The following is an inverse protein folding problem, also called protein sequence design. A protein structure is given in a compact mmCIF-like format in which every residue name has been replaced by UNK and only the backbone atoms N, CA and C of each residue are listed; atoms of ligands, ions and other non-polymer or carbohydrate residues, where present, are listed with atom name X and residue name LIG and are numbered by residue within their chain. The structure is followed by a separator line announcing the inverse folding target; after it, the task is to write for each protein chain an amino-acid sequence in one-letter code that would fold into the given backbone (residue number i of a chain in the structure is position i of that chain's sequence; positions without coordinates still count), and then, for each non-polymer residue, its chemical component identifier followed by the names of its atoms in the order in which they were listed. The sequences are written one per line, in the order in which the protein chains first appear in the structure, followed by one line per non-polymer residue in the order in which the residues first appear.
data_IF_623877955712
#
_entry.id   IF_623877955712
#
_cell.length_a   1.000
_cell.length_b   1.000
_cell.length_c   1.000
_cell.angle_alpha   90.00
_cell.angle_beta   90.00
_cell.angle_gamma   90.00
#
_symmetry.space_group_name_H-M   'P 1'
#
loop_
_entity.id
_entity.type
_entity.pdbx_description
1 polymer ?
#
# COMPACT_ATOMS: atom_id res chain seq x y z
N UNK A 1 21.78 4.61 -8.17
CA UNK A 1 21.60 5.85 -7.60
C UNK A 1 21.77 7.54 -9.04
N UNK A 2 22.87 7.78 -9.12
CA UNK A 2 22.99 8.98 -10.32
C UNK A 2 22.02 8.69 -11.28
N UNK A 3 22.17 7.17 -12.15
CA UNK A 3 21.49 7.61 -13.06
C UNK A 3 19.99 7.20 -12.96
N UNK A 4 19.39 7.19 -12.01
CA UNK A 4 17.91 6.90 -11.41
C UNK A 4 17.37 8.57 -11.59
N UNK A 5 18.59 9.53 -11.10
CA UNK A 5 18.19 10.98 -10.84
C UNK A 5 18.25 11.06 -12.25
N UNK A 6 19.39 11.04 -12.96
CA UNK A 6 19.33 11.25 -14.64
C UNK A 6 18.17 11.30 -15.18
N UNK A 7 17.40 9.93 -14.95
CA UNK A 7 16.01 9.28 -15.85
C UNK A 7 14.94 10.29 -15.11
N UNK A 8 14.80 10.42 -13.74
CA UNK A 8 13.92 11.61 -13.40
C UNK A 8 14.35 13.02 -14.23
N UNK A 9 15.11 13.51 -14.35
CA UNK A 9 15.12 15.12 -14.72
C UNK A 9 15.22 15.37 -16.30
N UNK A 10 15.03 13.47 -17.44
CA UNK A 10 14.49 13.61 -18.48
C UNK A 10 13.15 13.79 -18.22
N UNK A 11 12.45 12.50 -17.73
CA UNK A 11 11.04 12.92 -17.70
C UNK A 11 10.55 13.42 -16.75
N UNK A 12 10.84 14.48 -16.00
CA UNK A 12 10.46 15.36 -15.08
C UNK A 12 11.35 16.36 -14.99
N UNK A 13 11.43 17.22 -15.99
CA UNK A 13 12.13 18.47 -15.81
C UNK A 13 11.47 19.55 -14.77
N UNK A 14 10.16 19.76 -15.16
CA UNK A 14 9.51 20.39 -14.09
C UNK A 14 10.07 20.40 -12.58
N UNK A 15 11.01 19.43 -12.29
CA UNK A 15 10.83 19.17 -10.57
C UNK A 15 12.68 20.35 -10.34
N UNK A 16 13.21 20.57 -11.56
CA UNK A 16 14.39 20.83 -11.72
C UNK A 16 14.30 22.17 -12.28
N UNK A 17 15.29 22.92 -11.65
CA UNK A 17 16.07 24.27 -12.36
C UNK A 17 17.33 24.19 -12.29
N UNK A 18 17.78 23.75 -13.50
CA UNK A 18 19.45 23.34 -14.18
C UNK A 18 19.93 24.40 -14.52
N UNK A 19 19.35 25.53 -14.32
CA UNK A 19 20.26 26.74 -14.90
C UNK A 19 20.75 27.45 -13.32
N UNK A 20 20.54 27.19 -12.02
CA UNK A 20 20.79 27.30 -10.68
C UNK A 20 22.07 25.72 -10.52
N UNK A 21 22.76 25.35 -10.45
CA UNK A 21 23.87 24.70 -10.23
C UNK A 21 25.22 25.01 -8.65
N UNK A 22 25.15 23.61 -8.26
CA UNK A 22 26.33 23.75 -7.46
C UNK A 22 27.66 23.48 -8.01
N UNK A 23 27.09 22.31 -8.91
CA UNK A 23 28.26 21.60 -9.41
C UNK A 23 27.93 20.99 -11.14
N UNK A 24 28.13 20.61 -11.72
CA UNK A 24 27.61 19.69 -12.54
C UNK A 24 26.90 18.63 -12.38
N UNK A 25 25.67 18.53 -12.99
CA UNK A 25 24.77 17.66 -12.49
C UNK A 25 23.62 18.04 -11.23
N UNK A 26 24.41 19.06 -10.45
CA UNK A 26 23.56 19.08 -8.77
C UNK A 26 22.76 20.28 -8.73
N UNK A 27 21.40 20.19 -9.73
CA UNK A 27 20.79 21.26 -10.31
C UNK A 27 19.82 21.92 -8.93
N UNK A 28 18.87 22.80 -8.85
CA UNK A 28 18.44 23.50 -7.76
C UNK A 28 17.05 21.98 -7.92
N UNK A 29 16.31 21.62 -6.64
CA UNK A 29 15.45 21.14 -6.90
C UNK A 29 13.77 21.84 -6.44
N UNK A 30 13.11 22.02 -7.25
CA UNK A 30 12.12 23.24 -7.28
C UNK A 30 10.82 22.22 -6.46
N UNK A 31 11.23 20.79 -6.56
CA UNK A 31 9.80 20.13 -6.05
C UNK A 31 10.40 19.08 -5.17
N UNK A 32 10.84 18.83 -3.86
CA UNK A 32 11.64 18.29 -3.10
C UNK A 32 10.76 16.99 -2.81
N UNK A 33 10.03 16.88 -2.53
CA UNK A 33 8.92 15.92 -2.38
C UNK A 33 8.71 15.53 -3.47
N UNK A 34 8.46 15.54 -4.75
CA UNK A 34 8.36 14.55 -5.67
C UNK A 34 9.43 14.16 -6.01
N UNK A 35 10.51 15.01 -6.32
CA UNK A 35 12.36 14.61 -6.35
C UNK A 35 12.22 13.32 -5.74
N UNK A 36 12.16 13.30 -4.63
CA UNK A 36 12.81 11.84 -3.96
C UNK A 36 11.88 10.67 -4.03
N UNK A 37 10.44 11.48 -4.39
CA UNK A 37 9.35 9.92 -4.38
C UNK A 37 9.95 9.69 -5.94
N UNK A 38 10.12 10.72 -7.11
CA UNK A 38 9.96 10.11 -8.61
C UNK A 38 11.91 9.57 -8.13
N UNK A 39 12.30 9.83 -7.37
CA UNK A 39 14.02 8.80 -7.43
C UNK A 39 13.53 7.43 -7.31
N UNK A 40 12.71 7.16 -5.93
CA UNK A 40 12.30 6.04 -5.38
C UNK A 40 11.38 5.19 -6.28
N UNK A 41 10.63 5.92 -7.24
CA UNK A 41 9.71 5.01 -8.18
C UNK A 41 10.90 4.91 -9.84
N UNK A 42 12.03 5.69 -9.88
CA UNK A 42 12.91 5.58 -11.53
C UNK A 42 13.55 4.03 -10.60
N UNK A 43 13.79 3.96 -9.45
CA UNK A 43 14.73 2.93 -8.58
C UNK A 43 13.98 1.42 -9.18
N UNK A 44 12.58 1.45 -8.48
CA UNK A 44 11.61 0.57 -8.45
C UNK A 44 11.49 0.11 -10.19
N UNK A 45 11.50 1.04 -10.94
CA UNK A 45 11.67 0.77 -12.59
C UNK A 45 12.61 -0.46 -12.72
N UNK A 46 13.53 -0.74 -12.14
CA UNK A 46 15.01 -1.16 -12.17
C UNK A 46 14.83 -2.14 -11.18
N UNK A 47 13.61 -2.44 -10.59
CA UNK A 47 13.41 -3.98 -10.03
C UNK A 47 13.99 -3.60 -8.41
N UNK A 48 15.16 -2.43 -8.39
CA UNK A 48 15.03 -1.79 -6.68
C UNK A 48 14.15 -2.12 -5.76
N UNK A 49 14.22 -2.44 -5.00
CA UNK A 49 13.30 -2.20 -3.45
C UNK A 49 13.79 -0.85 -3.37
N UNK A 50 13.06 0.17 -3.05
CA UNK A 50 13.52 1.92 -2.64
C UNK A 50 12.48 2.45 -1.66
N UNK A 51 12.96 2.93 -0.72
CA UNK A 51 12.46 4.14 0.18
C UNK A 51 12.80 5.69 0.56
N UNK A 52 12.28 6.19 0.86
CA UNK A 52 12.44 7.66 1.70
C UNK A 52 12.33 8.23 2.76
N UNK A 53 12.96 8.77 3.13
CA UNK A 53 12.66 9.58 4.69
C UNK A 53 11.53 11.10 4.64
N UNK A 54 11.63 11.21 3.25
CA UNK A 54 10.61 12.39 2.70
C UNK A 54 11.46 13.63 3.16
N UNK A 55 12.63 13.53 3.08
CA UNK A 55 13.38 15.09 3.58
C UNK A 55 14.60 15.00 3.07
N UNK A 56 15.83 14.21 2.81
CA UNK A 56 16.80 14.05 2.00
C UNK A 56 17.38 12.80 1.29
N UNK A 57 16.43 11.46 2.31
CA UNK A 57 17.64 10.11 1.89
C UNK A 57 16.69 9.43 0.99
N UNK A 58 17.62 8.60 0.62
CA UNK A 58 16.82 7.15 -0.16
C UNK A 58 17.73 5.91 0.25
N UNK A 59 17.14 4.49 0.58
CA UNK A 59 16.94 3.77 0.97
C UNK A 59 16.49 2.55 -0.45
N UNK A 60 18.27 1.96 -0.74
CA UNK A 60 17.99 0.85 -1.54
C UNK A 60 18.30 -0.23 -1.63
N UNK A 61 18.11 -1.23 -1.87
CA UNK A 61 18.30 -2.92 -1.64
C UNK A 61 17.68 -3.34 -2.97
N UNK A 62 18.49 -4.78 -3.19
CA UNK A 62 18.64 -5.89 -3.99
C UNK A 62 18.25 -7.28 -3.76
N UNK A 63 17.62 -6.85 -2.33
CA UNK A 63 17.68 -8.69 -1.91
C UNK A 63 17.59 -8.22 -0.59
N UNK A 64 17.92 -9.28 0.51
CA UNK A 64 17.30 -9.50 1.68
C UNK A 64 18.54 -9.15 2.99
N UNK A 65 19.65 -9.21 2.17
CA UNK A 65 21.21 -9.27 3.05
C UNK A 65 21.11 -7.70 3.81
N UNK A 66 21.27 -6.67 2.52
CA UNK A 66 21.67 -5.14 3.20
C UNK A 66 20.72 -4.33 2.65
N UNK A 67 20.85 -2.89 3.21
CA UNK A 67 19.93 -1.59 2.33
C UNK A 67 20.93 -0.91 2.68
N UNK A 68 21.37 -0.05 1.48
CA UNK A 68 21.75 1.02 1.44
C UNK A 68 21.22 2.26 0.93
N UNK A 69 21.81 3.69 2.38
CA UNK A 69 21.18 4.78 2.30
C UNK A 69 21.94 5.37 1.65
N UNK A 70 21.49 6.61 1.13
CA UNK A 70 21.92 7.69 -0.17
C UNK A 70 21.28 8.92 0.44
N UNK A 71 22.12 9.71 1.32
CA UNK A 71 21.55 11.16 0.82
C UNK A 71 21.92 12.19 -0.60
N UNK A 72 20.66 12.31 -1.05
CA UNK A 72 20.29 12.92 -2.45
C UNK A 72 20.13 14.38 -2.37
N UNK A 73 19.74 14.73 -1.44
CA UNK A 73 19.27 16.21 -1.39
C UNK A 73 20.20 16.98 -0.63
N UNK A 74 20.88 17.91 -0.68
CA UNK A 74 21.45 19.05 -0.05
C UNK A 74 20.46 19.85 0.84
N UNK A 75 21.09 20.27 1.91
CA UNK A 75 20.56 21.55 2.51
C UNK A 75 19.88 22.34 1.93
N UNK A 76 20.87 22.66 0.80
CA UNK A 76 20.62 24.42 0.13
C UNK A 76 19.47 23.93 -0.94
N UNK A 77 18.92 22.52 -1.04
CA UNK A 77 17.83 22.37 -2.07
C UNK A 77 18.09 22.42 -3.06
N UNK A 78 19.69 21.15 -3.57
CA UNK A 78 20.49 21.06 -4.57
C UNK A 78 20.56 19.64 -4.71
N UNK A 79 20.41 18.82 -5.43
CA UNK A 79 20.77 17.51 -6.36
C UNK A 79 22.27 17.17 -5.01
N UNK A 80 22.22 15.91 -4.46
CA UNK A 80 23.59 15.66 -3.75
C UNK A 80 24.42 14.15 -5.30
N UNK A 81 25.29 14.95 -5.66
CA UNK A 81 25.84 13.56 -6.62
C UNK A 81 27.28 12.98 -5.88
N UNK A 82 27.59 11.91 -6.24
CA UNK A 82 28.99 11.88 -7.00
C UNK A 82 29.08 10.86 -4.86
N UNK A 83 30.69 10.47 -4.95
CA UNK A 83 30.83 9.46 -3.73
C UNK A 83 30.27 10.32 -2.47
N UNK A 84 29.82 11.11 -1.72
CA UNK A 84 29.64 11.82 -0.87
C UNK A 84 27.92 11.43 -0.83
N UNK A 85 27.20 10.54 -1.54
CA UNK A 85 25.87 10.29 -1.21
C UNK A 85 25.84 9.28 -0.59
N UNK A 86 26.74 8.81 -0.10
CA UNK A 86 26.47 7.33 0.58
C UNK A 86 26.59 7.50 2.54
N UNK A 87 25.78 7.44 2.58
CA UNK A 87 25.41 7.69 4.03
C UNK A 87 25.95 6.35 4.80
N UNK A 88 25.09 4.72 4.47
CA UNK A 88 25.65 4.11 5.37
C UNK A 88 24.75 2.05 5.06
N UNK A 89 25.56 1.41 4.64
CA UNK A 89 24.88 0.13 4.50
C UNK A 89 24.15 -0.25 5.86
N UNK A 90 23.06 -1.23 6.35
CA UNK A 90 22.75 -1.89 7.13
C UNK A 90 22.12 -2.99 6.46
N UNK A 91 22.78 -4.09 7.80
CA UNK A 91 22.44 -5.75 7.80
C UNK A 91 22.09 -5.81 9.23
N UNK A 92 20.70 -6.45 9.12
CA UNK A 92 19.52 -6.50 7.94
C UNK A 92 18.90 -5.57 7.32
N UNK A 93 18.49 -5.59 6.21
CA UNK A 93 18.22 -3.96 5.87
C UNK A 93 17.30 -3.27 6.66
N UNK A 94 17.08 -2.22 6.31
CA UNK A 94 16.79 -1.26 7.16
C UNK A 94 15.66 -0.76 7.32
N UNK A 95 14.81 -1.48 6.21
CA UNK A 95 13.37 -1.78 5.51
C UNK A 95 12.85 -3.26 5.16
N UNK A 96 11.42 -3.38 4.77
CA UNK A 96 11.09 -4.70 4.22
C UNK A 96 11.27 -5.12 2.94
N UNK A 97 11.86 -6.60 3.12
CA UNK A 97 12.35 -6.91 1.41
C UNK A 97 11.33 -7.45 0.48
N UNK A 98 10.33 -8.25 1.29
CA UNK A 98 9.28 -8.79 0.40
C UNK A 98 8.31 -8.98 1.01
N UNK A 99 6.83 -8.78 0.17
CA UNK A 99 5.67 -8.51 1.06
C UNK A 99 5.13 -9.37 2.07
N UNK A 100 5.68 -10.63 1.81
CA UNK A 100 5.57 -11.65 2.77
C UNK A 100 6.02 -11.58 4.16
N UNK A 101 7.69 -10.52 4.23
CA UNK A 101 8.14 -10.38 5.54
C UNK A 101 7.35 -8.92 6.05
N UNK A 102 6.75 -8.10 5.21
CA UNK A 102 6.32 -6.61 5.84
C UNK A 102 4.36 -6.90 6.13
N UNK A 103 3.84 -8.25 5.73
CA UNK A 103 2.79 -8.36 6.03
C UNK A 103 2.80 -9.66 7.42
N UNK A 104 2.52 -9.47 8.15
CA UNK A 104 2.23 -10.35 9.11
C UNK A 104 0.92 -10.51 9.17
N UNK A 105 -0.13 -9.96 8.77
CA UNK A 105 -1.53 -10.39 8.89
C UNK A 105 -2.47 -9.96 7.84
N UNK A 106 -3.31 -10.31 7.24
CA UNK A 106 -4.55 -10.09 6.49
C UNK A 106 -5.69 -9.53 7.46
N UNK A 107 -6.08 -7.80 7.34
CA UNK A 107 -7.62 -8.05 8.17
C UNK A 107 -8.54 -7.83 7.10
N UNK A 108 -9.28 -8.80 7.30
CA UNK A 108 -11.11 -8.55 6.33
C UNK A 108 -11.58 -7.84 6.61
N UNK A 109 -12.67 -6.95 6.62
CA UNK A 109 -13.71 -6.31 7.32
C UNK A 109 -14.12 -5.27 6.77
N UNK A 110 -15.99 -4.77 7.05
CA UNK A 110 -16.26 -4.11 6.66
C UNK A 110 -15.61 -2.56 6.93
N UNK A 111 -15.61 -1.80 5.77
CA UNK A 111 -15.35 -0.58 5.75
C UNK A 111 -16.46 0.63 5.95
N UNK A 112 -17.65 -0.18 5.31
CA UNK A 112 -18.80 0.50 5.12
C UNK A 112 -20.00 -0.23 5.28
N UNK A 113 -20.79 0.00 5.74
CA UNK A 113 -22.14 -0.82 5.30
C UNK A 113 -23.26 0.20 4.21
N UNK A 114 -24.18 0.20 3.83
CA UNK A 114 -25.18 0.77 3.28
C UNK A 114 -26.61 -0.33 3.06
N UNK A 115 -27.55 0.38 3.82
CA UNK A 115 -28.93 -0.48 4.06
C UNK A 115 -30.07 0.51 3.06
N UNK A 116 -31.10 0.04 2.90
CA UNK A 116 -32.56 0.10 2.37
C UNK A 116 -33.30 1.15 3.60
N UNK A 117 -34.13 1.87 2.91
CA UNK A 117 -34.70 2.61 4.09
C UNK A 117 -35.42 1.91 5.01
N UNK A 118 -35.37 2.24 6.09
CA UNK A 118 -36.07 1.81 7.18
C UNK A 118 -34.97 0.72 8.38
N UNK A 119 -33.94 0.59 7.91
CA UNK A 119 -32.87 -0.49 8.38
C UNK A 119 -31.30 0.19 8.80
N UNK A 120 -31.35 0.53 10.25
CA UNK A 120 -30.24 1.20 10.52
C UNK A 120 -28.96 0.61 10.50
N UNK A 121 -27.84 0.69 9.90
CA UNK A 121 -26.79 0.14 9.35
C UNK A 121 -25.76 0.18 10.52
N UNK A 122 -25.61 -1.43 10.85
CA UNK A 122 -24.55 -1.48 12.04
C UNK A 122 -23.30 -0.60 12.11
N UNK A 123 -22.57 -0.75 13.09
CA UNK A 123 -20.72 -0.44 13.43
C UNK A 123 -20.12 -1.56 12.26
N UNK A 124 -19.18 -1.23 11.31
CA UNK A 124 -18.65 -2.02 10.60
C UNK A 124 -17.33 -3.23 11.44
N UNK A 125 -17.06 -2.70 12.81
CA UNK A 125 -16.62 -3.47 13.58
C UNK A 125 -17.22 -4.71 14.57
N UNK A 126 -18.74 -4.77 14.09
CA UNK A 126 -19.88 -5.62 14.66
C UNK A 126 -19.51 -7.21 14.01
N UNK A 127 -19.25 -7.39 12.97
CA UNK A 127 -19.26 -8.30 11.95
C UNK A 127 -20.61 -9.41 11.71
N UNK A 128 -21.81 -8.25 11.82
CA UNK A 128 -23.26 -8.01 11.37
C UNK A 128 -23.63 -7.21 10.05
N UNK A 129 -24.47 -8.21 8.67
CA UNK A 129 -24.87 -7.60 8.08
C UNK A 129 -26.73 -7.88 7.90
N UNK A 130 -27.14 -7.14 7.92
CA UNK A 130 -28.46 -7.28 7.95
C UNK A 130 -29.43 -7.97 6.80
N UNK A 131 -30.34 -8.83 6.45
CA UNK A 131 -30.91 -8.73 4.94
C UNK A 131 -31.65 -7.20 4.86
N UNK A 132 -31.54 -6.94 3.44
CA UNK A 132 -31.94 -5.39 2.73
C UNK A 132 -29.99 -4.73 2.61
N UNK A 133 -29.07 -5.03 3.61
CA UNK A 133 -28.43 -4.29 3.41
C UNK A 133 -27.10 -4.58 2.20
N UNK A 134 -25.81 -4.17 1.89
CA UNK A 134 -25.03 -4.41 1.53
C UNK A 134 -23.73 -3.74 2.20
N UNK A 135 -22.50 -4.78 2.63
CA UNK A 135 -21.53 -4.50 3.15
C UNK A 135 -20.52 -4.41 2.27
N UNK A 136 -19.56 -3.61 2.39
CA UNK A 136 -18.22 -3.36 1.63
C UNK A 136 -16.99 -3.48 2.36
N UNK A 137 -16.38 -4.39 1.95
CA UNK A 137 -15.30 -5.13 2.63
C UNK A 137 -14.25 -4.66 2.10
N UNK A 138 -12.96 -5.06 2.72
CA UNK A 138 -11.67 -4.73 2.07
C UNK A 138 -10.66 -5.66 2.96
N UNK A 139 -9.69 -6.35 2.19
CA UNK A 139 -8.60 -6.45 2.68
C UNK A 139 -7.34 -5.83 2.84
N UNK A 140 -6.88 -6.14 3.90
CA UNK A 140 -6.52 -4.86 4.16
C UNK A 140 -4.53 -5.44 4.97
N UNK A 141 -3.44 -5.51 4.26
CA UNK A 141 -2.04 -6.28 4.79
C UNK A 141 -1.30 -5.79 5.20
N UNK A 142 -1.36 -5.61 7.00
CA UNK A 142 -0.91 -5.14 8.01
C UNK A 142 0.82 -5.73 8.38
N UNK A 143 0.91 -4.89 8.90
CA UNK A 143 2.25 -4.73 9.62
C UNK A 143 2.25 -5.59 11.18
N UNK A 144 3.12 -5.69 11.82
CA UNK A 144 2.98 -5.93 13.54
C UNK A 144 2.70 -4.98 14.25
N UNK A 145 2.79 -4.12 13.37
CA UNK A 145 2.12 -2.79 14.42
C UNK A 145 0.68 -2.50 14.11
N UNK A 146 0.38 -2.79 13.88
CA UNK A 146 -0.78 -2.85 13.28
C UNK A 146 -1.01 -2.02 12.10
N UNK A 147 -0.18 -1.06 11.54
CA UNK A 147 -0.03 -0.25 10.16
C UNK A 147 -0.42 -0.89 9.17
N UNK A 148 -0.56 -0.31 8.19
CA UNK A 148 -1.15 -0.67 6.36
C UNK A 148 0.55 -1.15 6.48
N UNK A 149 0.77 -1.60 5.37
CA UNK A 149 1.47 -2.35 4.66
C UNK A 149 1.44 -1.42 3.63
N UNK A 150 2.47 -0.46 3.31
CA UNK A 150 2.29 0.79 2.16
C UNK A 150 2.23 0.04 0.85
N UNK A 151 0.83 0.74 0.17
CA UNK A 151 0.70 -0.17 -1.27
C UNK A 151 1.64 -0.44 -2.30
N UNK A 152 2.91 0.03 -2.67
CA UNK A 152 4.06 -0.18 -2.99
C UNK A 152 4.50 -1.14 -2.61
N UNK A 153 4.66 -1.85 -1.55
CA UNK A 153 4.99 -3.65 -0.74
C UNK A 153 3.94 -4.22 -1.69
N UNK A 154 2.65 -4.16 -1.27
CA UNK A 154 1.87 -5.18 -1.62
C UNK A 154 1.42 -5.34 -2.84
N UNK A 155 1.71 -4.52 -3.81
CA UNK A 155 1.44 -4.18 -5.11
C UNK A 155 -0.33 -4.58 -5.57
N UNK A 156 -0.67 -5.54 -6.44
CA UNK A 156 -1.77 -5.90 -6.53
C UNK A 156 -1.97 -7.59 -6.16
N UNK A 157 -1.10 -7.94 -5.55
CA UNK A 157 -1.57 -9.17 -5.56
C UNK A 157 -2.71 -9.64 -4.41
N UNK A 158 -4.07 -9.58 -4.95
CA UNK A 158 -4.40 -10.37 -4.17
C UNK A 158 -5.72 -11.38 -4.55
N UNK A 159 -6.02 -12.62 -3.73
CA UNK A 159 -7.19 -13.43 -4.29
C UNK A 159 -8.16 -13.03 -3.01
N UNK A 160 -9.30 -13.67 -3.41
CA UNK A 160 -10.30 -13.65 -2.47
C UNK A 160 -11.38 -15.16 -2.72
N UNK A 161 -11.76 -15.61 -1.66
CA UNK A 161 -12.48 -17.11 -1.53
C UNK A 161 -13.22 -16.69 -0.58
N UNK A 162 -14.61 -17.01 -0.82
CA UNK A 162 -15.88 -17.25 0.08
C UNK A 162 -15.78 -18.80 0.42
N UNK A 163 -15.72 -18.51 1.91
CA UNK A 163 -15.22 -20.14 2.57
C UNK A 163 -16.45 -20.76 2.73
N UNK A 164 -17.09 -20.00 3.51
CA UNK A 164 -18.58 -20.53 3.68
C UNK A 164 -19.94 -19.31 3.57
N UNK A 165 -20.97 -19.56 3.50
CA UNK A 165 -22.24 -19.25 3.37
C UNK A 165 -22.61 -18.84 1.67
N UNK A 166 -22.50 -19.30 0.86
CA UNK A 166 -22.85 -19.03 -0.83
C UNK A 166 -24.04 -19.05 -0.65
N UNK A 167 -25.10 -19.38 0.06
CA UNK A 167 -26.37 -19.23 -0.31
C UNK A 167 -27.18 -18.46 1.20
N UNK A 168 -26.07 -17.68 2.10
CA UNK A 168 -26.14 -16.39 2.71
C UNK A 168 -25.97 -15.49 2.28
N UNK A 169 -25.26 -15.12 1.23
CA UNK A 169 -24.32 -13.74 0.50
C UNK A 169 -23.93 -14.14 -0.76
N UNK A 170 -24.19 -12.97 -1.60
CA UNK A 170 -23.54 -12.59 -2.62
C UNK A 170 -22.28 -11.94 -2.88
N UNK A 171 -21.16 -12.46 -3.38
CA UNK A 171 -20.12 -11.56 -2.99
C UNK A 171 -19.78 -10.74 -5.03
N UNK A 172 -19.41 -9.61 -5.03
CA UNK A 172 -19.60 -8.83 -6.28
C UNK A 172 -17.64 -7.74 -5.68
N UNK A 173 -17.18 -8.29 -6.92
CA UNK A 173 -15.81 -7.33 -7.28
C UNK A 173 -16.54 -5.82 -7.03
N UNK A 174 -14.98 -4.98 -6.80
CA UNK A 174 -15.50 -3.54 -6.90
C UNK A 174 -14.44 -3.31 -8.15
N UNK A 175 -15.14 -2.33 -8.62
CA UNK A 175 -14.49 -2.22 -10.35
C UNK A 175 -13.28 -1.48 -10.14
N UNK A 176 -12.51 -0.62 -9.23
CA UNK A 176 -11.50 0.25 -9.17
C UNK A 176 -10.54 0.15 -8.15
N UNK A 177 -10.92 -1.50 -7.36
CA UNK A 177 -9.96 -1.84 -5.84
C UNK A 177 -9.92 -3.34 -5.77
N UNK A 178 -8.95 -4.18 -6.14
CA UNK A 178 -9.04 -5.36 -6.18
C UNK A 178 -9.16 -6.01 -4.61
N UNK A 179 -8.65 -5.04 -3.77
CA UNK A 179 -8.74 -5.33 -2.51
C UNK A 179 -10.08 -4.77 -1.53
N UNK A 180 -11.25 -4.45 -2.61
CA UNK A 180 -12.64 -4.07 -2.29
C UNK A 180 -13.32 -5.25 -2.85
N UNK A 181 -14.49 -5.75 -1.93
CA UNK A 181 -15.65 -6.18 -2.43
C UNK A 181 -16.98 -5.71 -1.88
N UNK A 182 -17.84 -6.23 -2.54
CA UNK A 182 -19.32 -5.36 -2.04
C UNK A 182 -19.95 -7.33 -1.85
N UNK A 183 -20.36 -7.34 -0.48
CA UNK A 183 -21.26 -8.24 -0.11
C UNK A 183 -23.26 -8.23 0.09
N UNK A 184 -23.60 -8.86 -0.73
CA UNK A 184 -24.84 -7.94 -0.48
C UNK A 184 -25.74 -9.97 0.47
N UNK A 185 -26.13 -9.23 1.46
CA UNK A 185 -27.22 -10.34 2.05
C UNK A 185 -28.31 -11.07 1.92
N UNK A 186 -28.31 -12.26 1.31
CA UNK A 186 -29.44 -12.70 1.05
C UNK A 186 -30.70 -13.66 1.87
N UNK A 187 -30.46 -14.05 3.15
CA UNK A 187 -30.38 -15.32 4.00
C UNK A 187 -29.99 -15.26 5.53
N UNK A 188 -30.53 -14.89 6.67
CA UNK A 188 -29.47 -15.69 7.88
C UNK A 188 -28.75 -16.45 8.00
N UNK A 189 -27.69 -16.35 8.39
CA UNK A 189 -26.64 -17.32 9.27
C UNK A 189 -25.15 -16.66 8.94
N UNK A 190 -24.41 -17.79 9.12
CA UNK A 190 -22.79 -17.08 9.16
C UNK A 190 -22.33 -17.36 7.63
N UNK A 191 -21.36 -16.31 7.41
CA UNK A 191 -20.91 -16.36 6.14
C UNK A 191 -19.17 -16.42 6.92
N UNK A 192 -18.21 -16.94 5.74
CA UNK A 192 -16.47 -15.96 6.15
C UNK A 192 -16.00 -15.77 4.86
N UNK A 193 -15.58 -15.00 4.68
CA UNK A 193 -15.18 -14.04 3.55
C UNK A 193 -13.95 -14.53 3.17
N UNK A 194 -12.73 -14.75 2.87
CA UNK A 194 -11.36 -14.61 3.28
C UNK A 194 -10.66 -13.90 1.93
N UNK A 195 -9.28 -13.58 2.17
CA UNK A 195 -8.60 -12.76 1.23
C UNK A 195 -6.84 -13.07 1.58
N UNK A 196 -6.19 -13.29 0.40
CA UNK A 196 -5.09 -13.85 0.51
C UNK A 196 -4.07 -13.04 -0.05
N UNK A 197 -3.06 -12.31 0.23
CA UNK A 197 -2.26 -11.39 -0.38
C UNK A 197 -1.07 -12.05 0.10
N UNK A 198 0.08 -12.15 -1.34
CA UNK A 198 1.49 -12.86 -0.95
C UNK A 198 1.53 -14.34 -0.01
N UNK A 199 0.55 -15.12 0.14
CA UNK A 199 0.68 -16.29 0.44
C UNK A 199 0.34 -15.99 1.88
N UNK A 200 -0.37 -14.34 2.62
CA UNK A 200 -0.52 -14.55 3.90
C UNK A 200 -2.65 -14.64 3.66
N UNK A 201 -3.18 -15.13 4.41
CA UNK A 201 -4.64 -15.09 4.27
C UNK A 201 -5.11 -14.23 5.47
N UNK A 202 -6.04 -13.69 5.42
CA UNK A 202 -7.11 -13.59 6.49
C UNK A 202 -8.31 -13.60 6.18
N UNK A 203 -9.12 -13.67 7.31
CA UNK A 203 -10.73 -13.68 7.01
C UNK A 203 -11.54 -12.30 8.03
N UNK A 204 -12.93 -12.55 7.34
CA UNK A 204 -13.76 -12.17 8.15
C UNK A 204 -14.78 -13.21 7.96
N UNK A 205 -14.94 -13.08 9.53
CA UNK A 205 -16.27 -13.88 9.71
C UNK A 205 -17.64 -13.02 10.51
N UNK A 206 -18.67 -13.41 9.60
CA UNK A 206 -19.80 -12.43 10.26
C UNK A 206 -21.10 -13.28 9.98
N UNK A 207 -22.15 -12.04 10.36
CA UNK A 207 -23.52 -13.76 10.78
C UNK A 207 -24.29 -11.98 9.60
N UNK A 208 -25.10 -13.12 8.70
CA UNK A 208 -26.28 -12.06 7.98
C UNK A 208 -27.56 -12.21 8.93
N UNK A 209 -28.12 -11.46 9.52
CA UNK A 209 -29.14 -11.01 10.46
C UNK A 209 -30.38 -10.93 10.08
N UNK A 210 -31.94 -11.19 9.97
CA UNK A 210 -33.15 -11.12 9.67
C UNK A 210 -32.95 -9.64 8.82
N UNK A 211 -34.22 -8.92 8.42
CA UNK A 211 -34.63 -8.09 7.54
C UNK A 211 -35.25 -7.48 9.09
N UNK A 212 -34.68 -6.28 9.65
CA UNK A 212 -34.88 -5.65 11.32
C UNK A 212 -36.89 -5.16 10.87
N UNK A 213 -37.21 -5.36 9.58
CA UNK A 213 -38.24 -4.63 9.38
C UNK A 213 -39.33 -5.98 9.68
N UNK A 214 -38.95 -7.07 9.60
CA UNK A 214 -39.78 -7.96 9.61
C UNK A 214 -39.61 -8.60 10.61
#
# INVERSE_FOLDING_TARGET
MGAAIDRLAEHHPEYFDTSVNVATGEWRVLRPREYLAGVVDELRLWRFCAETDEVATVSVKNGSEFSETYDVLLPTGHVRRGNHTYVETCSPPSFPVVPSEAIAYVRVAFYGIACEDGITAPRNGANVLPVGCRGFVTATPKQRSNEDVPRYIVGNDISWRLEQGGDRVVVHDDPHNDFNKTVVALDPGPYALCATSHGVEGCQYAEVVPDPRR
#
